data_IF_158028865021
#
_entry.id   IF_158028865021
#
_cell.length_a   1.000
_cell.length_b   1.000
_cell.length_c   1.000
_cell.angle_alpha   90.00
_cell.angle_beta   90.00
_cell.angle_gamma   90.00
#
_symmetry.space_group_name_H-M   'P 1'
#
loop_
_entity.id
_entity.type
_entity.pdbx_description
1 polymer ?
#
# COMPACT_ATOMS: atom_id res chain seq x y z
N UNK A 1 -35.44 21.10 -37.57
CA UNK A 1 -34.28 20.80 -39.28
C UNK A 1 -32.74 20.92 -38.38
N UNK A 2 -32.44 19.82 -38.23
CA UNK A 2 -30.62 19.62 -38.83
C UNK A 2 -30.53 18.90 -39.77
N UNK A 3 -30.29 19.88 -40.95
CA UNK A 3 -29.98 19.29 -42.02
C UNK A 3 -28.52 20.30 -42.32
N UNK A 4 -27.70 18.93 -41.66
CA UNK A 4 -26.26 18.84 -41.96
C UNK A 4 -25.89 17.38 -41.51
N UNK A 5 -25.80 16.67 -42.36
CA UNK A 5 -24.81 15.03 -42.50
C UNK A 5 -25.47 14.41 -41.75
N UNK A 6 -25.93 13.19 -42.47
CA UNK A 6 -27.02 11.91 -42.34
C UNK A 6 -25.89 11.69 -41.32
N UNK A 7 -24.84 11.79 -40.72
CA UNK A 7 -23.75 11.24 -39.62
C UNK A 7 -24.12 10.52 -38.62
N UNK A 8 -23.28 9.56 -38.10
CA UNK A 8 -23.67 9.16 -36.81
C UNK A 8 -22.83 9.93 -36.07
N UNK A 9 -22.87 10.10 -34.59
CA UNK A 9 -22.23 11.25 -33.73
C UNK A 9 -21.12 10.05 -33.55
N UNK A 10 -20.47 9.08 -34.09
CA UNK A 10 -19.29 7.92 -34.44
C UNK A 10 -18.66 8.61 -35.53
N UNK A 11 -19.20 8.41 -36.66
CA UNK A 11 -18.86 9.25 -37.66
C UNK A 11 -18.32 10.58 -37.59
N UNK A 12 -19.10 11.38 -36.99
CA UNK A 12 -18.47 12.77 -36.96
C UNK A 12 -17.47 13.31 -35.78
N UNK A 13 -16.94 11.94 -35.19
CA UNK A 13 -15.93 12.32 -34.10
C UNK A 13 -14.39 11.46 -35.50
N UNK A 14 -15.13 10.30 -36.19
CA UNK A 14 -13.83 10.01 -36.66
C UNK A 14 -13.79 11.00 -38.22
N UNK A 15 -14.32 11.95 -38.26
CA UNK A 15 -13.77 13.01 -39.27
C UNK A 15 -12.81 13.23 -39.03
N UNK A 16 -12.62 14.13 -37.88
CA UNK A 16 -11.45 14.88 -37.61
C UNK A 16 -11.72 16.44 -37.74
N UNK A 17 -13.24 16.67 -38.02
CA UNK A 17 -13.25 17.77 -38.76
C UNK A 17 -13.70 18.93 -37.33
N UNK A 18 -13.19 19.81 -37.20
CA UNK A 18 -13.45 20.81 -35.99
C UNK A 18 -15.04 21.36 -35.85
N UNK A 19 -15.53 21.76 -37.16
CA UNK A 19 -16.96 22.52 -37.52
C UNK A 19 -18.14 20.87 -37.34
N UNK A 20 -17.76 19.76 -36.96
CA UNK A 20 -18.39 18.77 -36.54
C UNK A 20 -18.78 18.83 -35.13
N UNK A 21 -17.78 19.18 -34.12
CA UNK A 21 -17.79 19.35 -32.74
C UNK A 21 -19.19 20.06 -32.71
N UNK A 22 -19.95 21.05 -33.26
CA UNK A 22 -21.46 21.40 -32.80
C UNK A 22 -22.28 20.61 -33.04
N UNK A 23 -22.50 19.83 -34.06
CA UNK A 23 -23.56 18.17 -34.52
C UNK A 23 -23.21 17.18 -33.05
N UNK A 24 -21.93 16.98 -32.64
CA UNK A 24 -21.88 16.07 -31.69
C UNK A 24 -22.42 16.28 -30.55
N UNK A 25 -22.22 18.27 -30.08
CA UNK A 25 -22.86 18.57 -29.29
C UNK A 25 -24.59 18.17 -29.43
N UNK A 26 -24.93 18.72 -30.27
CA UNK A 26 -26.53 18.42 -30.44
C UNK A 26 -27.22 17.48 -30.05
N UNK A 27 -26.39 16.10 -30.46
CA UNK A 27 -26.27 14.73 -30.09
C UNK A 27 -26.01 14.64 -28.82
N UNK A 28 -25.24 15.48 -27.87
CA UNK A 28 -24.96 14.89 -26.73
C UNK A 28 -26.03 15.82 -25.75
N UNK A 29 -26.95 16.92 -26.26
CA UNK A 29 -28.06 17.56 -25.51
C UNK A 29 -29.13 16.81 -25.67
N UNK A 30 -29.72 16.24 -27.23
CA UNK A 30 -31.08 16.47 -27.63
C UNK A 30 -31.04 14.48 -28.01
N UNK A 31 -29.69 13.94 -28.27
CA UNK A 31 -29.86 11.98 -28.94
C UNK A 31 -30.37 11.53 -27.86
N UNK A 32 -30.88 10.11 -28.55
CA UNK A 32 -31.54 8.96 -27.47
C UNK A 32 -30.15 8.67 -26.79
N UNK A 33 -30.15 7.54 -25.64
CA UNK A 33 -29.09 7.25 -24.69
C UNK A 33 -27.99 6.77 -25.68
N UNK A 34 -28.24 5.93 -26.64
CA UNK A 34 -27.04 5.54 -27.49
C UNK A 34 -26.23 6.50 -27.83
N UNK A 35 -27.19 7.38 -28.82
CA UNK A 35 -26.75 8.28 -29.30
C UNK A 35 -25.74 9.54 -28.51
N UNK A 36 -26.39 10.03 -27.67
CA UNK A 36 -25.90 10.21 -26.47
C UNK A 36 -23.90 9.77 -25.83
N UNK A 37 -24.48 8.84 -25.90
CA UNK A 37 -23.45 7.64 -25.40
C UNK A 37 -21.75 7.88 -26.33
N UNK A 38 -22.94 7.65 -27.56
CA UNK A 38 -22.03 7.49 -28.83
C UNK A 38 -21.21 9.15 -29.11
N UNK A 39 -21.70 10.12 -29.04
CA UNK A 39 -21.52 11.87 -28.93
C UNK A 39 -20.15 11.84 -27.91
N UNK A 40 -20.61 11.68 -26.75
CA UNK A 40 -19.53 11.99 -25.77
C UNK A 40 -18.19 11.04 -26.01
N UNK A 41 -18.26 9.80 -26.78
CA UNK A 41 -17.11 9.12 -27.11
C UNK A 41 -16.28 9.74 -28.11
N UNK A 42 -17.15 10.50 -29.16
CA UNK A 42 -16.61 11.04 -29.95
C UNK A 42 -16.21 12.04 -29.65
N UNK A 43 -16.50 13.18 -28.54
CA UNK A 43 -16.20 14.03 -28.13
C UNK A 43 -14.86 13.97 -27.18
N UNK A 44 -14.84 12.99 -26.73
CA UNK A 44 -13.53 12.54 -25.73
C UNK A 44 -12.24 12.06 -27.02
N UNK A 45 -12.41 11.69 -28.24
CA UNK A 45 -11.16 12.28 -29.41
C UNK A 45 -11.07 13.28 -29.93
N UNK A 46 -12.13 13.81 -30.03
CA UNK A 46 -12.03 15.28 -30.54
C UNK A 46 -10.94 15.94 -29.76
N UNK A 47 -11.61 16.48 -28.22
CA UNK A 47 -10.72 17.10 -27.22
C UNK A 47 -9.37 16.82 -26.99
N UNK A 48 -8.64 15.87 -28.05
CA UNK A 48 -7.00 15.84 -28.11
C UNK A 48 -6.57 16.70 -28.78
N UNK A 49 -7.29 17.21 -29.84
CA UNK A 49 -6.80 18.03 -30.71
C UNK A 49 -7.57 19.81 -30.94
N UNK A 50 -9.30 19.84 -30.48
CA UNK A 50 -10.25 20.61 -30.50
C UNK A 50 -10.47 20.73 -28.85
N UNK A 51 -9.82 21.40 -27.82
CA UNK A 51 -10.11 21.03 -26.62
C UNK A 51 -10.95 22.44 -26.11
N UNK A 52 -10.93 23.36 -26.77
CA UNK A 52 -11.74 24.80 -26.44
C UNK A 52 -13.07 24.70 -27.45
N UNK A 53 -13.26 24.27 -28.24
CA UNK A 53 -14.54 23.90 -29.05
C UNK A 53 -15.49 22.74 -28.17
N UNK A 54 -14.76 21.61 -28.04
CA UNK A 54 -15.38 20.41 -27.11
C UNK A 54 -15.73 20.79 -25.49
N UNK A 55 -15.06 22.13 -24.98
CA UNK A 55 -15.56 22.64 -23.26
C UNK A 55 -16.82 23.44 -23.34
N UNK A 56 -17.61 23.57 -24.58
CA UNK A 56 -18.53 23.57 -24.58
C UNK A 56 -19.71 22.84 -24.63
N UNK A 57 -19.38 21.56 -24.39
CA UNK A 57 -20.41 20.57 -24.08
C UNK A 57 -20.40 20.19 -22.86
N UNK A 58 -19.76 20.79 -21.53
CA UNK A 58 -19.46 20.48 -20.31
C UNK A 58 -20.57 20.32 -19.14
N UNK A 59 -21.45 21.14 -19.79
CA UNK A 59 -22.68 21.27 -18.86
C UNK A 59 -23.98 20.29 -19.22
N UNK A 60 -23.58 19.89 -20.77
CA UNK A 60 -24.90 18.40 -21.43
C UNK A 60 -24.17 17.72 -20.79
N UNK A 61 -23.01 17.40 -20.82
CA UNK A 61 -22.46 15.97 -20.54
C UNK A 61 -22.57 16.29 -18.78
N UNK A 62 -22.54 16.88 -17.86
CA UNK A 62 -22.81 16.88 -16.36
C UNK A 62 -24.33 16.77 -16.41
N UNK A 63 -25.20 16.94 -17.12
CA UNK A 63 -26.72 16.39 -17.31
C UNK A 63 -26.97 15.41 -17.30
N UNK A 64 -26.16 14.80 -18.28
CA UNK A 64 -26.24 13.58 -18.86
C UNK A 64 -25.90 12.43 -17.42
N UNK A 65 -25.49 12.73 -16.47
CA UNK A 65 -25.43 12.16 -15.21
C UNK A 65 -26.62 11.69 -14.55
N UNK A 66 -27.85 12.51 -14.58
CA UNK A 66 -28.56 12.44 -14.25
C UNK A 66 -29.85 11.27 -14.49
N UNK A 67 -29.30 10.22 -15.78
CA UNK A 67 -29.51 9.46 -16.04
C UNK A 67 -29.81 8.10 -15.55
N UNK A 68 -30.75 7.41 -15.36
CA UNK A 68 -30.68 5.77 -15.30
C UNK A 68 -30.01 4.88 -15.54
N UNK A 69 -29.19 5.01 -17.03
CA UNK A 69 -28.17 4.50 -17.92
C UNK A 69 -26.90 4.51 -17.60
N UNK A 70 -26.43 3.67 -16.86
CA UNK A 70 -24.91 3.71 -16.13
C UNK A 70 -24.29 3.94 -17.30
N UNK A 71 -24.04 3.25 -18.47
CA UNK A 71 -23.17 3.64 -19.82
C UNK A 71 -23.42 4.56 -20.04
N UNK A 72 -24.36 5.34 -20.46
CA UNK A 72 -24.27 7.10 -20.70
C UNK A 72 -23.48 8.08 -19.63
N UNK A 73 -23.67 7.17 -18.40
CA UNK A 73 -22.98 8.00 -17.54
C UNK A 73 -21.38 8.43 -17.39
N UNK A 74 -21.02 6.81 -17.40
CA UNK A 74 -19.82 6.36 -18.06
C UNK A 74 -18.85 6.83 -18.84
N UNK A 75 -19.42 7.00 -20.06
CA UNK A 75 -18.84 8.14 -21.00
C UNK A 75 -18.94 9.35 -21.13
N UNK A 76 -19.86 9.90 -20.44
CA UNK A 76 -20.33 11.07 -19.97
C UNK A 76 -18.86 11.78 -19.05
N UNK A 77 -18.59 10.59 -18.31
CA UNK A 77 -17.39 11.20 -16.93
C UNK A 77 -16.67 11.16 -18.04
N UNK A 78 -16.39 10.06 -18.69
CA UNK A 78 -15.12 9.81 -19.62
C UNK A 78 -14.64 11.12 -20.61
N UNK A 79 -15.69 11.09 -21.04
CA UNK A 79 -15.52 13.09 -21.80
C UNK A 79 -14.91 13.75 -20.68
N UNK A 80 -15.92 14.28 -20.02
CA UNK A 80 -15.25 15.42 -18.52
C UNK A 80 -14.31 15.17 -18.21
N UNK A 81 -13.67 13.92 -18.11
CA UNK A 81 -12.16 13.66 -18.02
C UNK A 81 -10.88 14.48 -18.55
N UNK A 82 -11.01 14.50 -19.91
CA UNK A 82 -10.50 14.66 -21.00
C UNK A 82 -10.15 16.39 -21.27
N UNK A 83 -11.64 17.04 -20.57
CA UNK A 83 -11.91 18.75 -20.92
C UNK A 83 -11.54 19.63 -19.45
N UNK A 84 -11.67 20.72 -19.94
CA UNK A 84 -10.90 21.94 -19.13
C UNK A 84 -12.52 22.39 -17.69
N UNK A 85 -12.07 21.73 -16.95
CA UNK A 85 -13.77 21.78 -16.16
C UNK A 85 -13.21 23.16 -14.72
N UNK A 86 -14.30 23.40 -14.31
CA UNK A 86 -13.92 24.93 -13.85
C UNK A 86 -14.33 24.46 -12.29
N UNK A 87 -13.77 24.89 -10.73
CA UNK A 87 -14.42 24.73 -9.99
C UNK A 87 -15.97 24.96 -9.67
N UNK A 88 -16.80 25.02 -10.61
CA UNK A 88 -18.25 25.31 -10.45
C UNK A 88 -18.51 23.80 -10.78
N UNK A 89 -17.84 23.37 -12.07
CA UNK A 89 -18.16 21.66 -12.92
C UNK A 89 -17.79 20.89 -11.50
N UNK A 90 -16.57 21.06 -10.71
CA UNK A 90 -16.06 20.07 -9.84
C UNK A 90 -17.13 20.22 -8.68
N UNK A 91 -17.52 21.24 -8.41
CA UNK A 91 -18.06 21.56 -7.08
C UNK A 91 -20.15 20.27 -7.39
N UNK A 92 -20.37 20.52 -8.73
CA UNK A 92 -21.36 20.06 -8.96
C UNK A 92 -20.82 18.26 -8.90
N UNK A 93 -20.06 17.81 -9.65
CA UNK A 93 -19.64 16.35 -9.72
C UNK A 93 -19.56 15.98 -8.30
N UNK A 94 -19.03 16.72 -7.44
CA UNK A 94 -19.14 16.00 -5.62
C UNK A 94 -20.72 15.92 -5.35
N UNK A 95 -21.68 16.06 -5.98
CA UNK A 95 -23.00 15.76 -5.89
C UNK A 95 -23.34 14.61 -6.07
N UNK A 96 -22.69 14.42 -7.46
CA UNK A 96 -23.28 13.45 -8.02
C UNK A 96 -22.75 11.99 -7.79
N UNK A 97 -21.40 12.08 -7.29
CA UNK A 97 -20.31 10.82 -7.05
C UNK A 97 -21.57 10.54 -5.52
N UNK A 98 -22.15 10.69 -5.04
CA UNK A 98 -22.74 10.45 -3.99
C UNK A 98 -23.94 9.88 -4.10
N UNK A 99 -24.37 9.65 -5.21
CA UNK A 99 -25.66 8.69 -6.07
C UNK A 99 -25.04 7.71 -6.43
N UNK A 100 -24.05 7.40 -7.05
CA UNK A 100 -23.45 6.60 -7.87
C UNK A 100 -23.51 5.49 -7.38
N UNK A 101 -23.79 4.63 -8.23
CA UNK A 101 -24.01 2.96 -7.50
C UNK A 101 -22.55 2.42 -8.55
N UNK A 102 -22.58 2.74 -9.47
CA UNK A 102 -21.38 2.00 -9.96
C UNK A 102 -19.98 2.20 -10.35
N UNK A 103 -19.53 0.66 -9.70
CA UNK A 103 -17.69 1.89 -9.41
C UNK A 103 -16.74 1.83 -10.12
N UNK A 104 -17.18 1.30 -11.66
CA UNK A 104 -16.68 1.50 -12.83
C UNK A 104 -16.51 3.15 -13.01
N UNK A 105 -17.77 3.68 -12.16
CA UNK A 105 -18.19 5.17 -12.97
C UNK A 105 -17.70 5.91 -11.40
N UNK A 106 -17.22 5.53 -10.48
CA UNK A 106 -16.95 6.14 -9.20
C UNK A 106 -15.21 6.30 -9.69
N UNK A 107 -14.58 5.27 -10.33
CA UNK A 107 -13.24 5.57 -10.63
C UNK A 107 -12.48 7.21 -11.55
N UNK A 108 -13.49 6.48 -12.51
CA UNK A 108 -13.56 7.93 -12.84
C UNK A 108 -13.46 9.36 -12.42
N UNK A 109 -14.51 9.69 -11.66
CA UNK A 109 -14.74 11.00 -10.33
C UNK A 109 -13.46 10.77 -9.83
N UNK A 110 -12.61 9.75 -9.34
CA UNK A 110 -11.63 10.00 -8.49
C UNK A 110 -10.39 10.45 -9.34
N UNK A 111 -10.05 9.79 -11.03
CA UNK A 111 -9.67 10.41 -11.40
C UNK A 111 -9.49 11.95 -11.84
N UNK A 112 -10.81 12.37 -12.24
CA UNK A 112 -11.14 13.64 -11.96
C UNK A 112 -10.50 14.86 -11.60
N UNK A 113 -11.09 14.20 -10.03
CA UNK A 113 -10.44 15.24 -8.96
C UNK A 113 -9.11 15.01 -8.74
N UNK A 114 -8.54 13.92 -8.99
CA UNK A 114 -7.01 13.76 -9.08
C UNK A 114 -6.42 14.53 -9.60
N UNK A 115 -7.04 14.88 -11.04
CA UNK A 115 -6.05 16.19 -12.03
C UNK A 115 -6.25 17.71 -11.56
N UNK A 116 -7.87 17.80 -10.96
CA UNK A 116 -7.35 19.26 -10.85
C UNK A 116 -6.93 19.95 -9.24
N UNK A 117 -6.46 18.64 -8.70
CA UNK A 117 -5.72 18.78 -7.14
C UNK A 117 -7.28 19.78 -6.36
N UNK A 118 -8.25 19.86 -6.80
CA UNK A 118 -9.66 20.20 -6.21
C UNK A 118 -9.92 19.33 -5.24
N UNK A 119 -9.52 19.70 -3.80
CA UNK A 119 -10.22 18.45 -3.08
C UNK A 119 -8.76 17.72 -2.48
N UNK A 120 -7.54 17.87 -2.41
CA UNK A 120 -7.01 17.46 -1.75
C UNK A 120 -6.87 17.49 -0.46
N UNK A 121 -7.60 18.55 0.14
CA UNK A 121 -7.63 19.19 1.35
C UNK A 121 -9.32 19.00 1.84
N UNK A 122 -10.18 18.60 0.95
CA UNK A 122 -11.46 18.38 1.49
C UNK A 122 -12.44 17.49 0.64
N UNK A 123 -11.82 17.05 -0.07
CA UNK A 123 -12.63 15.96 -0.36
C UNK A 123 -12.26 14.59 -0.28
N UNK A 124 -11.26 14.35 0.12
CA UNK A 124 -10.67 13.42 0.93
C UNK A 124 -10.56 13.46 2.62
N UNK A 125 -11.56 14.48 2.75
CA UNK A 125 -12.57 13.21 4.33
C UNK A 125 -13.11 12.69 3.88
N UNK A 126 -12.34 11.37 2.98
CA UNK A 126 -13.13 10.19 2.92
C UNK A 126 -13.51 9.49 4.89
N UNK A 127 -13.88 9.38 5.27
CA UNK A 127 -14.41 8.47 6.11
C UNK A 127 -13.74 7.25 5.80
N UNK A 128 -12.25 7.44 6.14
CA UNK A 128 -11.28 6.58 5.93
C UNK A 128 -11.56 5.46 7.08
N UNK A 129 -12.28 3.88 6.81
CA UNK A 129 -13.25 3.50 7.44
C UNK A 129 -12.70 1.78 7.39
N UNK A 130 -12.19 1.26 7.85
CA UNK A 130 -11.77 -0.34 7.73
C UNK A 130 -12.86 -0.95 6.62
N UNK A 131 -14.21 -0.53 6.76
CA UNK A 131 -15.03 -1.32 5.74
C UNK A 131 -15.07 -0.20 4.01
N UNK A 132 -14.34 0.60 4.28
CA UNK A 132 -14.43 1.14 2.74
C UNK A 132 -13.12 1.04 1.81
N UNK A 133 -11.93 -0.01 2.67
CA UNK A 133 -11.03 0.32 1.97
C UNK A 133 -10.78 -0.61 0.59
N UNK A 134 -10.21 -0.54 -0.49
CA UNK A 134 -9.84 -0.91 -1.58
C UNK A 134 -9.22 -2.39 -1.50
N UNK A 135 -9.33 -2.84 -1.94
CA UNK A 135 -8.12 -4.18 -2.22
C UNK A 135 -6.48 -4.01 -2.01
N UNK A 136 -6.83 -2.55 -3.44
CA UNK A 136 -5.35 -2.46 -3.51
C UNK A 136 -4.58 -1.79 -2.47
N UNK A 137 -5.50 -0.86 -1.62
CA UNK A 137 -5.04 -0.06 -0.47
C UNK A 137 -4.54 -1.13 0.64
N UNK A 138 -5.49 -2.19 1.05
CA UNK A 138 -5.38 -3.55 2.07
C UNK A 138 -4.11 -3.97 1.77
N UNK A 139 -3.54 -4.61 0.36
CA UNK A 139 -2.39 -5.11 0.02
C UNK A 139 -1.10 -4.04 0.05
N UNK A 140 -0.87 -2.25 0.01
CA UNK A 140 -0.31 -1.57 0.25
C UNK A 140 0.09 -1.35 1.33
N UNK A 141 -0.99 -1.61 2.33
CA UNK A 141 -0.96 -1.46 3.89
C UNK A 141 -0.42 -2.22 4.47
N UNK A 142 -0.68 -3.94 3.97
CA UNK A 142 -0.20 -4.91 4.20
C UNK A 142 1.48 -5.21 3.84
N UNK A 143 1.50 -4.76 3.06
CA UNK A 143 3.13 -4.71 2.21
C UNK A 143 4.18 -3.69 3.04
N UNK A 144 3.34 -2.85 3.33
CA UNK A 144 4.27 -1.73 4.48
C UNK A 144 4.88 -1.01 3.22
N UNK A 145 4.12 -0.51 2.04
CA UNK A 145 4.36 0.15 0.85
C UNK A 145 4.02 1.44 1.17
N UNK A 146 2.67 2.03 2.14
CA UNK A 146 2.27 2.48 2.24
C UNK A 146 2.11 2.49 3.63
N UNK A 147 2.10 3.72 4.02
CA UNK A 147 1.72 4.03 5.64
C UNK A 147 0.51 4.45 6.04
N UNK A 148 -0.23 3.42 7.19
CA UNK A 148 -1.57 3.53 7.48
C UNK A 148 -1.78 4.57 7.78
N UNK A 149 -2.67 5.30 7.41
CA UNK A 149 -3.64 6.83 8.20
C UNK A 149 -3.95 6.49 9.62
N UNK A 150 -3.96 7.84 10.40
CA UNK A 150 -3.85 7.65 11.74
C UNK A 150 -5.19 7.67 12.21
N UNK A 151 -5.83 8.22 11.18
CA UNK A 151 -7.63 7.86 11.28
C UNK A 151 -8.36 6.15 11.02
N UNK A 152 -7.12 5.63 10.55
CA UNK A 152 -8.18 4.37 10.09
C UNK A 152 -6.91 3.41 11.33
N UNK A 153 -6.02 3.72 12.13
CA UNK A 153 -5.43 3.22 13.01
C UNK A 153 -6.67 3.06 14.55
N UNK A 154 -7.19 4.61 14.10
CA UNK A 154 -8.59 5.09 15.25
C UNK A 154 -9.56 4.20 14.70
N UNK A 155 -9.79 4.07 13.80
CA UNK A 155 -10.99 3.16 13.27
C UNK A 155 -11.05 1.46 13.73
N UNK A 156 -9.85 1.29 13.32
CA UNK A 156 -9.45 -0.36 13.53
C UNK A 156 -9.73 -0.11 15.60
N UNK A 157 -9.32 0.13 16.48
CA UNK A 157 -9.54 0.37 17.60
C UNK A 157 -11.23 0.72 18.11
N UNK A 158 -11.49 1.61 17.69
CA UNK A 158 -13.05 1.73 17.81
C UNK A 158 -13.74 0.26 17.26
N UNK A 159 -13.22 -0.24 16.59
CA UNK A 159 -14.17 -1.13 15.66
C UNK A 159 -13.82 -2.88 16.81
N UNK A 160 -12.29 -2.38 16.97
CA UNK A 160 -12.41 -3.20 17.88
C UNK A 160 -12.77 -3.82 19.65
N UNK A 161 -13.19 -2.61 19.87
CA UNK A 161 -13.94 -1.99 20.99
C UNK A 161 -15.60 -2.36 20.65
N UNK A 162 -15.97 -2.37 19.82
CA UNK A 162 -17.37 -2.85 19.00
C UNK A 162 -17.51 -3.70 18.97
N UNK A 163 -16.78 -5.29 18.28
CA UNK A 163 -17.00 -6.18 18.31
C UNK A 163 -16.41 -7.01 19.67
N UNK A 164 -15.36 -5.99 21.19
CA UNK A 164 -15.20 -6.85 21.74
C UNK A 164 -16.88 -6.58 23.23
N UNK A 165 -17.20 -5.28 23.11
CA UNK A 165 -18.68 -5.07 23.24
C UNK A 165 -19.79 -6.49 23.02
N UNK A 166 -19.73 -6.28 22.05
CA UNK A 166 -21.13 -7.11 21.43
C UNK A 166 -21.13 -8.48 20.98
N UNK A 167 -19.36 -9.01 21.49
CA UNK A 167 -19.20 -10.23 22.37
C UNK A 167 -19.44 -10.64 23.66
N UNK A 168 -18.86 -9.75 24.77
CA UNK A 168 -20.00 -9.65 25.58
C UNK A 168 -21.22 -9.62 25.90
N UNK A 169 -21.91 -8.56 25.29
CA UNK A 169 -23.42 -8.86 25.49
C UNK A 169 -24.27 -10.08 24.29
N UNK A 170 -23.25 -10.76 23.50
CA UNK A 170 -23.43 -11.77 23.41
C UNK A 170 -23.28 -12.97 24.52
N UNK A 171 -22.18 -12.77 25.15
CA UNK A 171 -21.78 -13.60 26.65
C UNK A 171 -23.17 -13.77 27.86
N UNK A 172 -23.69 -12.62 27.66
CA UNK A 172 -24.77 -12.41 28.68
C UNK A 172 -25.85 -12.96 28.99
N UNK A 173 -26.10 -13.25 27.40
CA UNK A 173 -27.08 -14.32 26.58
C UNK A 173 -27.12 -15.67 27.47
N UNK A 174 -26.22 -16.03 27.54
CA UNK A 174 -25.65 -17.54 27.41
C UNK A 174 -25.21 -18.13 28.66
N UNK A 175 -24.35 -16.71 29.25
CA UNK A 175 -23.84 -17.15 30.84
C UNK A 175 -24.61 -16.85 31.64
N UNK A 176 -25.27 -17.57 32.96
CA UNK A 176 -26.36 -16.79 33.45
C UNK A 176 -25.17 -16.91 35.16
N UNK A 177 -24.17 -17.23 35.34
CA UNK A 177 -23.36 -17.37 35.83
C UNK A 177 -22.49 -16.16 36.32
N UNK A 178 -22.43 -15.10 37.20
CA UNK A 178 -22.07 -13.64 37.19
C UNK A 178 -20.41 -13.68 37.46
N UNK A 179 -20.12 -14.80 38.10
CA UNK A 179 -18.70 -15.10 38.09
C UNK A 179 -17.90 -15.27 36.97
N UNK A 180 -18.36 -16.43 35.81
CA UNK A 180 -18.00 -16.61 34.49
C UNK A 180 -18.23 -15.29 33.84
N UNK A 181 -18.80 -14.86 33.93
CA UNK A 181 -19.58 -13.44 33.13
C UNK A 181 -18.50 -12.54 33.31
N UNK A 182 -17.86 -12.04 34.58
CA UNK A 182 -16.84 -11.60 35.10
C UNK A 182 -15.43 -11.89 34.51
N UNK A 183 -15.01 -13.21 34.76
CA UNK A 183 -13.94 -13.57 34.01
C UNK A 183 -13.74 -13.60 32.43
N UNK A 184 -15.18 -13.94 32.40
CA UNK A 184 -15.44 -13.69 29.98
C UNK A 184 -15.18 -12.11 29.94
N UNK A 185 -15.60 -11.40 30.69
CA UNK A 185 -15.16 -9.73 30.32
C UNK A 185 -13.92 -9.63 30.52
N UNK A 186 -13.02 -9.99 31.88
CA UNK A 186 -11.55 -9.80 31.71
C UNK A 186 -10.50 -10.43 30.69
N UNK A 187 -11.05 -11.68 30.39
CA UNK A 187 -10.14 -12.55 29.62
C UNK A 187 -10.14 -11.79 27.84
N UNK A 188 -11.45 -11.17 27.66
CA UNK A 188 -11.23 -10.72 26.14
C UNK A 188 -11.75 -8.93 26.36
N UNK A 189 -11.10 -8.72 27.43
CA UNK A 189 -11.13 -7.00 27.43
C UNK A 189 -9.84 -6.27 26.23
N UNK A 190 -10.04 -5.35 25.67
CA UNK A 190 -9.36 -4.74 24.64
C UNK A 190 -7.49 -3.89 25.49
N UNK A 191 -8.04 -3.40 26.62
CA UNK A 191 -7.08 -2.94 27.41
C UNK A 191 -6.40 -3.64 28.27
N UNK A 192 -6.64 -4.88 28.80
CA UNK A 192 -5.86 -5.36 29.78
C UNK A 192 -5.60 -6.98 29.28
N UNK A 193 -4.27 -7.36 28.79
CA UNK A 193 -4.21 -9.00 28.88
C UNK A 193 -4.56 -10.22 30.32
N UNK A 194 -5.70 -10.40 30.76
CA UNK A 194 -5.55 -11.15 31.45
C UNK A 194 -5.05 -12.56 31.30
N UNK A 195 -4.03 -13.19 31.90
CA UNK A 195 -3.73 -14.80 31.31
C UNK A 195 -4.67 -15.85 32.16
N UNK A 196 -5.01 -16.65 31.97
CA UNK A 196 -5.75 -17.72 32.46
C UNK A 196 -4.95 -18.30 33.91
N UNK A 197 -3.85 -18.05 34.02
CA UNK A 197 -3.10 -18.07 35.78
C UNK A 197 -3.50 -16.68 36.46
N UNK A 198 -3.84 -15.60 35.70
CA UNK A 198 -4.19 -14.72 36.94
C UNK A 198 -5.80 -14.59 36.80
N UNK A 199 -5.96 -15.07 36.67
CA UNK A 199 -7.70 -15.34 35.96
C UNK A 199 -7.65 -16.17 37.10
N UNK A 200 -7.31 -17.60 37.18
CA UNK A 200 -7.09 -18.49 38.21
C UNK A 200 -7.13 -18.22 40.03
N UNK A 201 -5.90 -17.45 39.68
CA UNK A 201 -5.71 -17.11 41.07
C UNK A 201 -6.35 -15.74 41.77
N UNK A 202 -7.03 -15.20 40.82
CA UNK A 202 -8.00 -14.02 41.52
C UNK A 202 -9.64 -14.54 41.33
N UNK A 203 -9.85 -15.89 40.96
CA UNK A 203 -11.33 -16.08 41.19
C UNK A 203 -11.28 -17.37 42.07
N UNK A 204 -10.12 -18.31 42.45
CA UNK A 204 -9.46 -18.92 43.01
C UNK A 204 -10.62 -20.36 42.19
N UNK A 205 -10.54 -20.90 40.75
CA UNK A 205 -10.93 -21.32 40.08
C UNK A 205 -9.75 -22.13 39.22
N UNK A 206 -9.55 -23.28 39.17
CA UNK A 206 -8.77 -24.06 38.15
C UNK A 206 -8.74 -23.29 36.71
N UNK A 207 -7.24 -23.55 35.96
CA UNK A 207 -7.12 -22.76 34.99
C UNK A 207 -8.02 -23.68 33.69
N UNK A 208 -8.05 -24.83 33.77
CA UNK A 208 -8.81 -25.62 33.04
C UNK A 208 -10.08 -25.48 33.27
N UNK A 209 -11.06 -25.66 34.21
CA UNK A 209 -12.02 -24.64 34.65
C UNK A 209 -12.17 -23.57 33.76
N UNK A 210 -11.10 -22.62 33.83
CA UNK A 210 -11.55 -21.19 33.42
C UNK A 210 -11.99 -21.52 31.66
N UNK A 211 -10.43 -22.03 30.97
CA UNK A 211 -10.49 -21.92 30.04
C UNK A 211 -11.95 -22.69 29.22
N UNK A 212 -11.79 -24.22 29.68
CA UNK A 212 -13.18 -25.03 28.92
C UNK A 212 -14.55 -24.18 29.14
N UNK A 213 -15.01 -23.34 30.18
CA UNK A 213 -15.88 -22.62 30.63
C UNK A 213 -15.90 -21.62 29.12
N UNK A 214 -14.95 -20.66 29.14
CA UNK A 214 -14.96 -20.23 28.24
C UNK A 214 -15.46 -20.13 26.51
N UNK A 215 -14.66 -21.62 26.00
CA UNK A 215 -14.20 -22.00 25.09
C UNK A 215 -15.81 -22.34 24.70
N UNK A 216 -16.60 -23.24 25.94
CA UNK A 216 -17.88 -23.80 25.78
C UNK A 216 -19.13 -22.23 25.35
N UNK A 217 -18.35 -20.59 26.11
CA UNK A 217 -19.49 -20.20 25.97
C UNK A 217 -18.80 -19.33 24.39
N UNK A 218 -17.62 -19.64 23.80
CA UNK A 218 -17.69 -19.18 22.35
C UNK A 218 -18.43 -19.87 21.50
N UNK A 219 -18.13 -21.20 21.58
CA UNK A 219 -18.87 -21.96 21.01
C UNK A 219 -20.40 -22.11 20.91
N UNK A 220 -21.40 -21.86 22.24
CA UNK A 220 -22.49 -21.59 22.18
C UNK A 220 -23.04 -20.48 21.49
N UNK A 221 -21.90 -19.39 21.51
CA UNK A 221 -21.96 -17.97 20.87
C UNK A 221 -22.19 -18.20 19.20
N UNK A 222 -20.93 -19.34 18.80
CA UNK A 222 -20.77 -19.36 16.97
C UNK A 222 -22.61 -20.36 16.77
N UNK A 223 -22.94 -21.19 17.83
CA UNK A 223 -23.99 -22.17 17.33
C UNK A 223 -24.96 -21.01 16.73
N UNK A 224 -25.15 -20.45 18.11
CA UNK A 224 -26.38 -19.76 17.88
C UNK A 224 -26.21 -18.61 16.73
N UNK A 225 -24.98 -17.89 16.28
CA UNK A 225 -25.00 -16.95 15.33
C UNK A 225 -25.28 -17.78 13.79
N UNK A 226 -25.10 -19.43 14.15
CA UNK A 226 -25.24 -19.57 12.58
C UNK A 226 -26.42 -20.21 12.55
N UNK A 227 -27.27 -20.37 13.72
CA UNK A 227 -28.71 -20.67 13.40
C UNK A 227 -29.47 -19.41 13.32
N UNK A 228 -29.50 -18.35 13.77
CA UNK A 228 -29.81 -17.10 13.57
C UNK A 228 -29.75 -16.85 11.90
N UNK A 229 -28.50 -17.13 11.04
CA UNK A 229 -28.79 -16.66 9.97
C UNK A 229 -29.08 -17.57 8.74
N UNK A 230 -29.59 -18.57 9.76
CA UNK A 230 -30.62 -19.69 8.57
C UNK A 230 -32.24 -18.98 9.12
N UNK A 231 -32.16 -18.31 9.92
CA UNK A 231 -33.69 -17.91 9.91
C UNK A 231 -33.84 -16.15 8.65
N UNK A 232 -35.29 -16.85 8.47
CA UNK A 232 -35.96 -15.75 7.72
C UNK A 232 -36.15 -14.25 8.66
N UNK A 233 -36.98 -14.52 9.92
CA UNK A 233 -36.87 -13.50 10.51
C UNK A 233 -35.48 -13.43 11.54
N UNK A 234 -34.50 -12.27 11.88
CA UNK A 234 -33.76 -12.59 11.79
C UNK A 234 -33.75 -11.64 13.52
N UNK A 235 -33.50 -12.45 14.25
CA UNK A 235 -33.42 -11.54 15.81
C UNK A 235 -31.75 -10.58 15.41
N UNK A 236 -31.90 -9.77 16.33
CA UNK A 236 -30.77 -8.60 16.45
C UNK A 236 -29.42 -9.19 17.18
N UNK A 237 -29.70 -9.73 17.72
CA UNK A 237 -28.75 -9.80 18.81
C UNK A 237 -27.35 -10.39 18.61
N UNK A 238 -27.24 -11.13 18.34
CA UNK A 238 -26.23 -12.10 17.90
C UNK A 238 -25.44 -11.88 16.59
N UNK A 239 -26.32 -11.48 15.60
CA UNK A 239 -26.25 -10.86 14.36
C UNK A 239 -25.22 -10.10 14.64
N UNK A 240 -25.36 -9.13 15.49
CA UNK A 240 -24.74 -7.66 15.79
C UNK A 240 -23.49 -8.16 15.71
N UNK A 241 -23.02 -9.41 16.24
CA UNK A 241 -21.38 -9.66 16.21
C UNK A 241 -21.03 -9.95 15.18
N UNK A 242 -21.57 -11.18 14.64
CA UNK A 242 -21.12 -11.53 13.22
C UNK A 242 -20.95 -10.48 12.32
N UNK A 243 -21.93 -9.26 12.02
CA UNK A 243 -21.95 -7.83 11.30
C UNK A 243 -20.78 -7.11 11.70
N UNK A 244 -20.43 -6.98 12.97
CA UNK A 244 -19.30 -6.36 13.38
C UNK A 244 -18.06 -6.70 12.89
N UNK A 245 -18.06 -7.98 12.83
CA UNK A 245 -16.46 -8.69 12.18
C UNK A 245 -16.67 -8.81 10.37
N UNK A 246 -17.93 -8.94 10.26
CA UNK A 246 -18.13 -9.39 8.45
C UNK A 246 -17.58 -7.99 7.72
N UNK A 247 -18.54 -6.98 8.14
CA UNK A 247 -17.73 -5.54 7.49
C UNK A 247 -16.72 -5.23 7.26
N UNK A 248 -16.21 -5.34 8.73
CA UNK A 248 -14.63 -5.05 8.74
C UNK A 248 -13.43 -6.19 7.43
N UNK A 249 -14.14 -7.18 7.40
CA UNK A 249 -13.06 -8.64 6.73
C UNK A 249 -13.68 -8.31 5.53
N UNK A 250 -14.94 -8.08 5.12
CA UNK A 250 -15.74 -8.04 3.72
C UNK A 250 -15.62 -9.51 3.49
N UNK A 251 -16.04 -10.58 4.48
CA UNK A 251 -16.13 -11.94 3.75
C UNK A 251 -16.37 -12.21 2.45
N UNK A 252 -17.05 -11.62 1.04
CA UNK A 252 -17.65 -11.23 -0.18
C UNK A 252 -16.42 -11.59 -0.55
N UNK A 253 -14.99 -10.60 -0.65
CA UNK A 253 -13.80 -10.19 -1.10
C UNK A 253 -12.72 -11.68 -0.79
N UNK A 254 -13.02 -12.65 -0.86
CA UNK A 254 -11.92 -13.82 -0.55
C UNK A 254 -10.67 -13.26 -0.80
N UNK A 255 -9.69 -12.42 -1.89
CA UNK A 255 -8.67 -12.56 -1.83
C UNK A 255 -7.83 -11.18 -1.04
N UNK A 256 -8.40 -10.55 -0.28
CA UNK A 256 -7.52 -10.17 1.04
C UNK A 256 -8.48 -10.31 2.37
N UNK A 257 -9.13 -11.38 2.42
CA UNK A 257 -9.72 -11.88 3.80
C UNK A 257 -8.26 -11.55 4.65
N UNK A 258 -7.29 -12.47 4.88
CA UNK A 258 -6.26 -12.67 5.44
C UNK A 258 -6.01 -11.20 6.06
N UNK A 259 -5.16 -10.61 4.43
CA UNK A 259 -4.90 -9.09 4.73
C UNK A 259 -5.47 -7.97 5.77
N UNK A 260 -7.31 -8.11 5.70
CA UNK A 260 -7.85 -6.89 6.17
C UNK A 260 -7.78 -7.82 7.94
N UNK A 261 -8.50 -9.20 8.07
CA UNK A 261 -7.95 -9.49 9.45
C UNK A 261 -6.46 -9.24 10.06
N UNK A 262 -5.39 -9.72 9.85
CA UNK A 262 -4.15 -9.00 9.96
C UNK A 262 -4.12 -7.67 10.53
N UNK A 263 -4.55 -6.77 9.55
CA UNK A 263 -4.67 -5.27 9.96
C UNK A 263 -5.38 -4.86 10.88
N UNK A 264 -6.55 -5.11 10.99
CA UNK A 264 -7.68 -5.47 11.74
C UNK A 264 -7.06 -5.88 13.58
N UNK A 265 -6.39 -7.26 13.32
CA UNK A 265 -5.65 -7.51 14.47
C UNK A 265 -4.58 -6.59 15.52
N UNK A 266 -3.96 -6.19 14.04
CA UNK A 266 -2.65 -5.28 14.52
C UNK A 266 -3.01 -4.09 15.04
N UNK A 267 -3.87 -3.41 14.52
CA UNK A 267 -4.21 -2.20 14.87
C UNK A 267 -5.27 -2.44 16.14
N UNK A 268 -5.97 -3.14 16.14
CA UNK A 268 -7.44 -3.12 16.74
C UNK A 268 -7.54 -3.66 18.53
N UNK A 269 -6.17 -4.74 18.48
CA UNK A 269 -5.77 -5.65 19.43
C UNK A 269 -4.59 -5.40 19.78
N UNK A 270 -3.82 -5.19 21.30
CA UNK A 270 -2.71 -5.99 21.64
C UNK A 270 -2.05 -7.29 21.09
N UNK A 271 -0.90 -7.54 21.39
CA UNK A 271 -0.52 -7.93 20.52
C UNK A 271 -0.08 -9.16 21.05
N UNK A 272 -0.37 -8.87 22.50
CA UNK A 272 -0.65 -10.31 23.61
C UNK A 272 -2.32 -11.24 23.55
N UNK A 273 -3.44 -10.39 22.54
CA UNK A 273 -4.14 -10.88 22.06
C UNK A 273 -4.64 -12.02 21.00
N UNK A 274 -3.22 -12.02 20.13
CA UNK A 274 -3.11 -11.96 18.67
C UNK A 274 -3.92 -13.51 18.93
N UNK A 275 -3.15 -14.90 19.33
CA UNK A 275 -3.98 -15.89 19.21
C UNK A 275 -5.32 -16.44 20.20
N UNK A 276 -5.95 -15.63 20.76
CA UNK A 276 -7.13 -15.69 21.57
C UNK A 276 -8.08 -15.03 20.22
N UNK A 277 -7.88 -13.88 20.16
CA UNK A 277 -8.76 -13.15 18.81
C UNK A 277 -8.50 -14.06 17.86
N UNK A 278 -7.81 -14.74 17.34
CA UNK A 278 -7.86 -15.37 15.73
C UNK A 278 -8.67 -16.44 16.35
N UNK A 279 -8.32 -17.68 17.53
CA UNK A 279 -9.38 -18.55 17.99
C UNK A 279 -10.95 -17.58 17.55
N UNK A 280 -11.66 -16.64 18.46
CA UNK A 280 -12.70 -16.40 18.77
C UNK A 280 -13.13 -15.94 17.02
N UNK A 281 -12.65 -15.02 16.53
CA UNK A 281 -12.92 -14.40 15.07
C UNK A 281 -13.42 -15.54 14.45
N UNK A 282 -12.32 -16.94 14.02
CA UNK A 282 -12.65 -17.96 13.22
C UNK A 282 -13.86 -18.82 13.60
N UNK A 283 -14.20 -19.59 15.01
CA UNK A 283 -15.30 -19.64 15.81
C UNK A 283 -16.44 -18.93 15.42
N UNK A 284 -16.63 -17.45 15.25
CA UNK A 284 -17.70 -16.95 14.89
C UNK A 284 -18.18 -16.71 13.66
N UNK A 285 -16.78 -16.43 12.96
CA UNK A 285 -17.62 -16.85 11.07
C UNK A 285 -17.49 -18.06 10.54
N UNK A 286 -16.74 -19.32 10.98
CA UNK A 286 -16.92 -20.36 10.27
C UNK A 286 -17.78 -21.49 11.21
N UNK A 287 -17.92 -20.88 12.27
CA UNK A 287 -18.37 -22.17 13.76
C UNK A 287 -17.69 -23.36 14.11
N UNK A 288 -16.13 -23.03 13.66
CA UNK A 288 -15.48 -24.27 13.80
C UNK A 288 -14.25 -23.39 14.00
N UNK A 289 -13.39 -23.82 14.85
CA UNK A 289 -12.06 -23.25 14.77
C UNK A 289 -11.11 -23.01 13.39
N UNK A 290 -11.34 -24.11 12.32
CA UNK A 290 -10.74 -24.26 11.41
C UNK A 290 -9.10 -23.81 11.56
N UNK A 291 -8.02 -25.12 12.25
CA UNK A 291 -6.84 -24.75 12.90
C UNK A 291 -6.00 -24.32 11.40
N UNK A 292 -5.91 -24.30 10.11
CA UNK A 292 -5.12 -24.46 9.41
C UNK A 292 -5.17 -22.79 8.65
N UNK A 293 -6.50 -22.30 9.19
CA UNK A 293 -6.76 -20.87 8.64
C UNK A 293 -5.91 -19.89 10.03
N UNK A 294 -6.42 -20.22 11.31
CA UNK A 294 -5.55 -19.60 11.91
C UNK A 294 -3.61 -19.45 11.76
N UNK A 295 -3.40 -20.77 11.71
CA UNK A 295 -2.10 -20.89 11.42
C UNK A 295 -2.12 -19.73 10.18
N UNK A 296 -2.49 -20.20 9.15
CA UNK A 296 -2.32 -18.93 7.88
C UNK A 296 -2.24 -17.46 8.41
N UNK A 297 -3.44 -17.29 9.31
CA UNK A 297 -3.47 -15.62 9.35
C UNK A 297 -2.27 -15.95 10.67
N UNK A 298 -1.32 -16.72 11.19
CA UNK A 298 -0.87 -16.08 12.13
C UNK A 298 0.57 -16.07 11.45
N UNK A 299 0.96 -16.88 10.49
CA UNK A 299 2.16 -16.78 9.87
C UNK A 299 1.39 -15.10 8.36
N UNK A 300 0.86 -14.99 7.98
CA UNK A 300 0.63 -13.76 7.55
C UNK A 300 0.65 -12.64 8.55
N UNK A 301 0.43 -12.43 9.52
CA UNK A 301 0.77 -11.77 10.85
C UNK A 301 2.48 -11.73 11.15
N UNK A 302 2.93 -12.78 11.10
CA UNK A 302 4.57 -12.27 10.91
C UNK A 302 5.26 -11.53 9.70
N UNK A 303 4.95 -12.31 8.56
CA UNK A 303 5.15 -11.43 7.28
C UNK A 303 4.56 -9.97 7.32
N UNK A 304 3.98 -9.39 7.96
CA UNK A 304 3.45 -8.52 7.96
C UNK A 304 4.51 -7.94 8.87
N UNK A 305 4.81 -8.24 9.81
CA UNK A 305 5.63 -7.42 10.62
C UNK A 305 7.02 -7.02 10.02
N UNK A 306 7.38 -8.87 9.23
CA UNK A 306 8.85 -8.39 8.66
C UNK A 306 8.27 -7.23 7.74
N UNK A 307 7.58 -7.15 6.84
CA UNK A 307 7.22 -5.88 5.42
C UNK A 307 7.23 -4.87 6.64
N UNK A 308 6.83 -4.16 7.87
CA UNK A 308 6.98 -3.17 8.63
C UNK A 308 7.95 -2.67 8.98
N UNK A 309 9.37 -3.99 9.14
CA UNK A 309 10.20 -3.71 9.76
C UNK A 309 11.40 -3.06 8.39
N UNK A 310 11.06 -3.97 7.25
CA UNK A 310 11.52 -3.55 5.89
C UNK A 310 11.57 -2.22 5.76
N UNK A 311 10.16 -1.69 5.46
CA UNK A 311 9.99 -0.62 5.06
C UNK A 311 10.68 0.39 6.07
N UNK A 312 10.53 0.42 7.62
CA UNK A 312 11.13 0.96 8.48
C UNK A 312 12.90 1.16 8.01
N UNK A 313 13.38 0.60 7.89
CA UNK A 313 14.57 0.15 7.57
C UNK A 313 14.95 0.76 5.88
N UNK A 314 14.22 0.80 5.11
CA UNK A 314 14.45 1.42 3.56
C UNK A 314 13.98 3.00 4.29
N UNK A 315 13.10 3.34 4.93
CA UNK A 315 13.10 4.97 5.02
C UNK A 315 14.30 5.20 5.90
N UNK A 316 14.91 4.90 7.38
CA UNK A 316 15.93 5.27 7.41
C UNK A 316 17.33 5.38 7.05
N UNK A 317 17.36 4.46 6.27
CA UNK A 317 18.46 4.10 5.45
C UNK A 317 18.56 4.83 4.07
N UNK A 318 17.33 5.28 3.58
CA UNK A 318 17.22 6.58 2.37
C UNK A 318 17.69 7.68 3.35
N UNK A 319 17.19 7.94 4.41
CA UNK A 319 17.68 9.29 4.99
C UNK A 319 19.56 9.36 5.46
N UNK A 320 19.40 8.35 5.32
CA UNK A 320 21.44 8.02 5.72
C UNK A 320 21.99 8.09 4.23
N UNK A 321 21.00 7.57 3.13
CA UNK A 321 21.89 7.90 1.81
C UNK A 321 21.69 9.41 1.83
N UNK A 322 20.78 9.79 1.73
CA UNK A 322 20.30 11.52 1.12
C UNK A 322 21.39 12.64 2.40
N UNK A 323 21.50 12.20 3.07
CA UNK A 323 22.34 12.92 4.02
C UNK A 323 23.93 12.92 3.92
N UNK A 324 24.41 11.84 3.31
CA UNK A 324 25.60 11.59 3.46
C UNK A 324 26.73 11.70 2.11
N UNK A 325 25.67 11.31 0.89
CA UNK A 325 26.07 11.51 -0.32
C UNK A 325 26.42 12.92 -0.80
N UNK A 326 27.49 12.80 -1.31
CA UNK A 326 28.12 14.02 -1.98
C UNK A 326 28.15 14.12 -3.45
N UNK A 327 27.33 15.04 -4.16
CA UNK A 327 27.40 15.47 -5.57
C UNK A 327 28.14 16.61 -5.50
N UNK A 328 28.92 16.22 -6.99
CA UNK A 328 29.69 17.44 -7.76
C UNK A 328 28.78 18.21 -8.78
N UNK A 329 28.66 19.63 -9.00
CA UNK A 329 28.10 20.49 -9.34
C UNK A 329 27.80 19.81 -10.90
N UNK A 330 28.57 19.00 -11.53
CA UNK A 330 28.31 18.50 -12.96
C UNK A 330 27.78 16.80 -13.51
N UNK A 331 26.47 16.61 -12.60
CA UNK A 331 26.03 15.31 -12.68
C UNK A 331 26.08 14.56 -13.50
N UNK A 332 27.02 13.52 -13.61
CA UNK A 332 26.77 12.57 -14.72
C UNK A 332 25.84 11.65 -14.93
N UNK A 333 24.41 11.03 -15.80
CA UNK A 333 23.57 10.44 -15.89
C UNK A 333 23.90 9.24 -16.67
N UNK A 334 24.04 7.78 -15.75
CA UNK A 334 24.12 6.73 -16.66
C UNK A 334 23.34 5.75 -17.15
N UNK A 335 23.73 5.94 -18.77
CA UNK A 335 22.43 4.62 -19.43
C UNK A 335 22.86 3.12 -18.50
N UNK A 336 21.34 1.97 -19.15
CA UNK A 336 21.79 0.79 -18.28
C UNK A 336 23.21 0.04 -19.02
N UNK A 337 23.44 0.50 -20.20
CA UNK A 337 24.75 -0.64 -21.15
C UNK A 337 25.97 -0.23 -20.15
N UNK A 338 26.19 1.71 -19.60
CA UNK A 338 27.06 1.64 -19.45
C UNK A 338 27.58 0.93 -18.13
N UNK A 339 26.51 0.67 -17.18
CA UNK A 339 27.36 0.07 -16.10
C UNK A 339 26.50 -1.55 -15.67
N UNK A 340 26.23 -1.71 -16.14
CA UNK A 340 25.83 -3.50 -16.24
C UNK A 340 27.04 -4.37 -16.49
N UNK A 341 27.80 -3.63 -17.62
CA UNK A 341 29.46 -4.09 -17.76
C UNK A 341 29.93 -3.96 -16.64
N UNK A 342 30.10 -3.28 -15.51
CA UNK A 342 30.71 -3.17 -14.13
C UNK A 342 30.41 -4.56 -13.31
N UNK A 343 32.09 -5.02 -13.23
CA UNK A 343 32.31 -5.86 -12.24
C UNK A 343 32.85 -5.96 -11.15
N UNK A 344 33.23 -6.89 -10.25
CA UNK A 344 33.79 -7.17 -8.94
C UNK A 344 35.57 -7.34 -10.07
N UNK A 345 36.82 -6.80 -9.60
CA UNK A 345 37.66 -7.29 -10.21
C UNK A 345 37.97 -8.58 -9.72
N UNK A 346 38.53 -9.45 -10.64
CA UNK A 346 38.53 -11.07 -10.90
C UNK A 346 39.34 -11.62 -9.81
N UNK A 347 40.47 -11.11 -9.25
CA UNK A 347 41.53 -11.86 -8.39
C UNK A 347 40.84 -11.17 -7.00
N UNK A 348 40.23 -10.34 -7.03
CA UNK A 348 39.37 -9.83 -5.42
C UNK A 348 38.00 -11.36 -5.53
N UNK A 349 37.49 -11.20 -6.46
CA UNK A 349 36.56 -11.87 -6.91
C UNK A 349 36.53 -13.33 -6.53
N UNK A 350 37.36 -14.22 -6.93
CA UNK A 350 38.25 -15.38 -6.95
C UNK A 350 38.65 -15.94 -5.22
N UNK A 351 39.38 -14.57 -4.32
CA UNK A 351 39.76 -14.65 -3.49
C UNK A 351 38.51 -14.43 -2.13
N UNK A 352 37.63 -13.66 -2.01
CA UNK A 352 36.20 -13.62 -1.75
C UNK A 352 35.46 -14.60 -1.54
N UNK A 353 35.17 -15.19 -3.01
CA UNK A 353 34.18 -16.61 -2.90
C UNK A 353 35.03 -17.64 -2.55
N UNK A 354 36.48 -18.22 -2.75
CA UNK A 354 37.17 -19.19 -1.65
C UNK A 354 36.40 -18.63 -0.13
N UNK A 355 36.62 -17.41 0.34
CA UNK A 355 36.22 -17.03 1.79
C UNK A 355 35.03 -17.11 2.22
N UNK A 356 33.77 -17.53 1.28
CA UNK A 356 32.44 -17.65 1.11
C UNK A 356 32.19 -15.92 1.75
N UNK A 357 32.22 -15.03 1.67
CA UNK A 357 32.32 -14.12 1.83
C UNK A 357 31.48 -13.27 0.40
N UNK A 358 30.31 -13.49 0.70
CA UNK A 358 29.23 -13.37 -0.43
C UNK A 358 27.64 -12.71 -0.54
N UNK A 359 26.64 -12.11 -0.70
CA UNK A 359 25.57 -12.23 -0.81
C UNK A 359 25.07 -12.53 -2.37
N UNK A 360 23.75 -13.39 -2.25
CA UNK A 360 23.13 -13.43 -3.09
C UNK A 360 21.96 -11.90 -3.48
N UNK A 361 21.92 -11.62 -4.45
CA UNK A 361 21.44 -10.36 -4.62
C UNK A 361 19.88 -10.93 -5.79
N UNK A 362 18.83 -10.56 -5.23
CA UNK A 362 17.43 -11.24 -5.87
C UNK A 362 17.85 -10.32 -6.60
N UNK A 363 17.90 -8.76 -6.79
CA UNK A 363 17.50 -8.04 -7.53
C UNK A 363 18.27 -7.68 -9.35
N UNK A 364 19.99 -8.19 -8.51
CA UNK A 364 20.85 -8.46 -9.96
C UNK A 364 21.01 -9.65 -10.29
N UNK A 365 20.48 -10.82 -9.63
CA UNK A 365 20.86 -12.39 -9.66
C UNK A 365 22.18 -12.94 -9.71
N UNK A 366 22.75 -12.40 -9.29
CA UNK A 366 24.15 -12.61 -9.21
C UNK A 366 24.99 -12.72 -7.62
N UNK A 367 26.19 -12.68 -6.89
CA UNK A 367 26.95 -13.11 -6.27
C UNK A 367 27.66 -11.45 -6.31
N UNK A 368 27.42 -10.89 -4.81
CA UNK A 368 27.90 -9.54 -4.47
C UNK A 368 28.99 -9.42 -3.53
N UNK A 369 30.14 -9.13 -3.77
CA UNK A 369 31.17 -9.82 -2.50
C UNK A 369 31.25 -8.86 -1.39
N UNK A 370 31.94 -9.30 -0.58
CA UNK A 370 32.34 -7.93 0.62
C UNK A 370 33.71 -8.57 1.02
N UNK A 371 33.76 -7.46 2.06
CA UNK A 371 35.56 -7.97 3.14
C UNK A 371 35.11 -7.88 4.65
N UNK A 372 33.94 -7.09 4.49
CA UNK A 372 33.90 -6.31 6.17
C UNK A 372 32.44 -6.52 6.28
N UNK A 373 32.34 -6.79 7.68
CA UNK A 373 30.60 -6.60 8.32
C UNK A 373 29.91 -5.50 7.88
N UNK A 374 30.28 -4.40 8.09
CA UNK A 374 29.90 -3.18 7.47
C UNK A 374 29.51 -3.31 6.40
N UNK A 375 30.16 -3.46 5.23
CA UNK A 375 29.97 -3.53 3.80
C UNK A 375 28.82 -4.91 3.61
N UNK A 376 28.86 -5.42 4.32
CA UNK A 376 27.23 -6.44 4.12
C UNK A 376 26.32 -5.99 4.49
N UNK A 377 26.76 -5.69 5.40
CA UNK A 377 24.71 -4.45 6.10
C UNK A 377 24.36 -3.27 5.11
N UNK A 378 25.45 -3.06 4.62
CA UNK A 378 25.19 -1.53 3.51
C UNK A 378 24.77 -2.19 2.29
N UNK A 379 25.39 -3.60 1.65
CA UNK A 379 24.66 -4.02 0.48
C UNK A 379 23.26 -4.50 0.59
N UNK A 380 23.02 -5.26 2.18
CA UNK A 380 21.62 -5.94 2.45
C UNK A 380 21.09 -4.63 2.67
N UNK A 381 21.31 -3.18 2.69
CA UNK A 381 20.58 -1.92 2.69
C UNK A 381 19.96 -1.60 1.31
N UNK A 382 21.27 -1.49 0.18
CA UNK A 382 20.80 -1.29 -0.89
C UNK A 382 19.87 -2.16 -1.89
N UNK A 383 20.41 -3.46 -1.07
CA UNK A 383 19.25 -4.52 -2.15
C UNK A 383 17.97 -4.13 -1.55
N UNK A 384 17.48 -4.11 -0.28
CA UNK A 384 15.91 -3.35 -0.22
C UNK A 384 15.22 -1.95 -0.78
N UNK A 385 16.36 -1.21 -1.25
CA UNK A 385 16.09 0.05 -2.00
C UNK A 385 15.65 0.03 -3.24
N UNK A 386 14.42 0.45 -3.58
CA UNK A 386 13.91 0.09 -5.13
C UNK A 386 14.25 0.99 -6.03
N UNK A 387 15.21 2.53 -5.45
CA UNK A 387 15.59 3.54 -6.20
C UNK A 387 17.04 3.09 -6.54
N UNK A 388 17.48 2.00 -5.75
CA UNK A 388 19.13 1.16 -6.19
C UNK A 388 18.90 0.41 -7.12
N UNK A 389 19.13 0.50 -8.41
CA UNK A 389 18.75 -0.46 -9.93
C UNK A 389 19.97 -0.93 -9.97
N UNK A 390 21.17 -0.87 -9.39
CA UNK A 390 22.21 -1.69 -9.50
C UNK A 390 23.56 -1.21 -8.86
N UNK A 391 24.42 -2.19 -8.60
CA UNK A 391 25.17 -2.21 -7.40
C UNK A 391 26.08 -3.31 -7.56
N UNK A 392 27.38 -2.95 -7.12
CA UNK A 392 28.45 -4.03 -7.28
C UNK A 392 29.83 -3.09 -6.29
N UNK A 393 30.77 -4.35 -6.15
CA UNK A 393 31.84 -4.10 -5.25
C UNK A 393 33.22 -4.17 -5.91
N UNK A 394 34.78 -3.44 -5.34
CA UNK A 394 35.63 -3.35 -5.68
C UNK A 394 35.47 -3.27 -7.64
N UNK A 395 35.56 -2.26 -7.91
CA UNK A 395 35.20 -2.19 -9.09
C UNK A 395 36.22 -1.67 -9.40
N UNK A 396 37.06 -0.27 -9.39
CA UNK A 396 37.60 1.07 -9.49
C UNK A 396 38.79 0.78 -9.09
N UNK A 397 40.29 0.22 -10.05
CA UNK A 397 41.51 0.69 -9.14
C UNK A 397 41.95 1.78 -9.70
N UNK A 398 42.53 2.76 -8.84
CA UNK A 398 42.83 4.26 -8.98
C UNK A 398 44.55 4.02 -8.43
N UNK A 399 45.33 5.64 -9.05
CA UNK A 399 46.26 5.58 -8.51
C UNK A 399 46.17 6.82 -7.43
N UNK A 400 47.13 6.51 -6.36
CA UNK A 400 46.86 8.02 -5.41
C UNK A 400 48.04 9.46 -6.38
N UNK A 401 47.55 10.33 -6.44
CA UNK A 401 48.35 11.45 -6.52
C UNK A 401 50.05 11.97 -5.92
N UNK A 402 49.57 11.49 -4.82
CA UNK A 402 50.31 11.88 -3.76
C UNK A 402 51.45 10.76 -3.17
N UNK A 403 51.60 9.68 -3.11
CA UNK A 403 51.85 8.75 -2.80
C UNK A 403 52.55 7.29 -3.96
N UNK A 404 51.44 7.55 -4.96
CA UNK A 404 52.12 6.30 -6.60
C UNK A 404 51.25 5.19 -5.41
N UNK A 405 50.70 5.17 -4.37
CA UNK A 405 49.80 3.65 -4.29
C UNK A 405 48.11 3.41 -5.08
N UNK A 406 48.25 2.36 -4.76
CA UNK A 406 46.96 2.09 -5.72
C UNK A 406 45.50 1.24 -4.75
N UNK A 407 44.52 2.40 -4.87
CA UNK A 407 43.14 2.12 -4.06
C UNK A 407 42.09 1.23 -4.96
N UNK A 408 41.31 0.83 -4.10
CA UNK A 408 39.95 0.35 -4.92
C UNK A 408 38.64 1.32 -3.86
N UNK A 409 37.78 0.95 -4.41
CA UNK A 409 36.83 1.57 -4.12
C UNK A 409 36.37 0.26 -3.64
N UNK A 410 34.99 0.51 -2.06
CA UNK A 410 34.68 -1.10 -1.78
C UNK A 410 33.15 -0.62 -2.23
N UNK A 411 32.56 -0.41 -2.78
CA UNK A 411 30.77 -0.20 -3.21
C UNK A 411 30.80 1.24 -4.45
N UNK A 412 29.97 0.44 -5.48
CA UNK A 412 29.57 1.41 -6.07
C UNK A 412 27.83 0.73 -6.50
N UNK A 413 26.73 2.02 -6.66
CA UNK A 413 25.65 1.90 -6.92
C UNK A 413 25.19 2.73 -7.64
N UNK A 414 23.84 2.59 -8.73
CA UNK A 414 23.24 3.28 -9.42
C UNK A 414 22.05 3.42 -9.01
N UNK A 415 21.42 4.73 -9.07
CA UNK A 415 19.63 4.89 -8.74
C UNK A 415 19.21 5.04 -10.33
N UNK A 416 17.30 4.69 -10.01
CA UNK A 416 16.94 4.72 -10.68
C UNK A 416 16.75 5.85 -12.17
N UNK A 417 17.38 6.90 -11.65
CA UNK A 417 17.33 8.37 -12.18
C UNK A 417 18.51 7.97 -12.97
N UNK A 418 19.64 7.04 -13.21
CA UNK A 418 20.95 6.82 -13.51
C UNK A 418 22.03 7.69 -13.12
N UNK A 419 21.45 8.02 -11.84
CA UNK A 419 22.70 8.69 -10.81
C UNK A 419 23.45 7.92 -10.08
N UNK A 420 24.58 7.88 -9.93
CA UNK A 420 25.74 6.87 -9.80
C UNK A 420 26.17 7.60 -8.49
N UNK A 421 26.82 6.44 -7.31
CA UNK A 421 27.52 6.60 -6.17
C UNK A 421 28.69 6.00 -5.68
N UNK A 422 30.01 6.30 -5.64
CA UNK A 422 30.96 5.45 -5.26
C UNK A 422 30.76 5.48 -3.35
N UNK A 423 31.16 4.39 -2.85
CA UNK A 423 31.05 4.54 -1.56
C UNK A 423 32.59 3.95 -0.97
N UNK A 424 33.12 4.72 0.17
CA UNK A 424 34.49 4.40 0.69
C UNK A 424 33.94 3.97 1.78
N UNK A 425 34.03 2.84 2.60
CA UNK A 425 34.10 2.63 3.84
C UNK A 425 35.36 2.90 5.08
N UNK A 426 35.49 2.85 6.25
CA UNK A 426 36.47 2.88 7.16
C UNK A 426 37.11 1.65 6.56
N UNK A 427 38.87 2.13 6.94
CA UNK A 427 39.87 1.51 6.56
C UNK A 427 40.18 0.37 7.66
N UNK A 428 39.50 0.41 8.83
CA UNK A 428 39.62 -0.35 9.62
C UNK A 428 38.50 -0.60 10.67
N UNK A 429 37.82 -2.02 10.88
CA UNK A 429 36.61 -2.06 11.63
C UNK A 429 36.66 -1.82 13.16
N UNK A 430 37.63 -1.80 13.09
CA UNK A 430 38.03 -1.89 14.91
C UNK A 430 38.09 -0.35 15.22
N UNK A 431 39.02 0.56 14.02
CA UNK A 431 38.65 1.91 14.57
C UNK A 431 38.47 3.07 13.36
N UNK A 432 37.08 3.24 13.58
CA UNK A 432 36.23 4.16 12.61
C UNK A 432 36.55 5.53 12.47
N UNK A 433 37.72 5.58 13.54
CA UNK A 433 38.33 6.97 13.45
C UNK A 433 39.72 7.35 12.33
N UNK A 434 40.36 6.34 11.81
CA UNK A 434 41.07 6.10 10.74
C UNK A 434 40.99 6.59 9.31
N UNK A 435 41.49 7.60 9.21
CA UNK A 435 40.95 7.77 8.32
C UNK A 435 42.57 7.57 7.18
N UNK A 436 42.09 7.54 5.61
CA UNK A 436 43.33 7.37 4.68
C UNK A 436 42.69 8.68 4.14
N UNK A 437 43.51 9.70 3.78
CA UNK A 437 43.02 11.01 3.15
C UNK A 437 44.13 10.92 1.71
N UNK A 438 44.75 10.05 1.57
CA UNK A 438 44.99 10.09 0.03
C UNK A 438 44.30 9.72 -0.95
N UNK A 439 43.31 8.31 -0.29
CA UNK A 439 42.24 7.42 -1.27
C UNK A 439 41.38 8.10 -1.00
N UNK A 440 40.73 8.54 -0.21
CA UNK A 440 39.69 9.75 -0.13
C UNK A 440 39.80 11.05 -1.12
N UNK A 441 40.77 11.59 -1.13
CA UNK A 441 41.06 13.05 -1.86
C UNK A 441 40.77 12.20 -3.24
N UNK A 442 41.80 11.39 -3.37
CA UNK A 442 41.55 10.47 -4.84
C UNK A 442 40.13 10.56 -5.30
N UNK A 443 39.96 9.62 -4.97
CA UNK A 443 38.29 9.58 -5.16
C UNK A 443 37.56 10.30 -5.34
N UNK A 444 37.54 11.32 -4.16
CA UNK A 444 36.88 12.62 -4.49
C UNK A 444 37.11 13.10 -5.86
N UNK A 445 38.32 13.77 -6.19
CA UNK A 445 38.72 13.91 -7.82
C UNK A 445 38.18 13.38 -8.66
N UNK A 446 38.24 11.97 -8.69
CA UNK A 446 37.63 11.07 -9.73
C UNK A 446 36.07 11.06 -9.91
N UNK A 447 35.20 11.24 -8.56
CA UNK A 447 34.08 11.58 -8.73
C UNK A 447 33.24 12.85 -9.18
N UNK A 448 34.56 14.15 -8.79
CA UNK A 448 34.06 15.16 -9.43
C UNK A 448 34.51 15.42 -10.80
N UNK A 449 35.30 14.65 -11.33
CA UNK A 449 35.76 14.49 -12.57
C UNK A 449 34.92 13.86 -13.50
N UNK A 450 33.96 12.45 -12.98
CA UNK A 450 33.09 11.64 -13.75
C UNK A 450 31.89 12.18 -13.71
N UNK A 451 31.38 13.09 -12.61
CA UNK A 451 30.08 13.50 -12.46
C UNK A 451 29.53 12.20 -12.30
N UNK A 452 30.34 11.60 -10.22
CA UNK A 452 29.40 10.80 -9.88
C UNK A 452 29.22 11.33 -8.11
N UNK A 453 28.72 10.71 -7.58
CA UNK A 453 28.23 11.03 -6.28
C UNK A 453 29.11 9.98 -5.43
N UNK A 454 29.77 10.52 -4.50
CA UNK A 454 30.57 9.87 -3.28
C UNK A 454 30.46 10.08 -2.16
N UNK A 455 29.90 9.23 -1.44
CA UNK A 455 29.77 8.73 -0.01
C UNK A 455 30.84 8.28 0.92
N UNK A 456 31.98 8.98 1.64
CA UNK A 456 32.79 8.33 2.52
C UNK A 456 32.13 8.11 4.53
N UNK A 457 32.50 6.86 3.96
CA UNK A 457 32.12 6.51 5.43
C UNK A 457 32.65 7.31 6.77
N UNK A 458 32.04 8.46 7.54
CA UNK A 458 32.61 9.23 8.57
C UNK A 458 31.82 8.63 9.89
N UNK A 459 32.76 8.19 10.99
CA UNK A 459 32.06 8.06 12.06
C UNK A 459 31.68 9.32 13.12
#
# INVERSE_FOLDING_TARGET
MINGLNMTPYELGESGNVENIVHIIEYIKDGSINEKRLAASALRKMSVYYKEDCNKAIDYLIQNLNTTAPQLRQYSLKALKELDLSEEHLFILKKHIKKEDKQYNTIIYDEIFSKYQYGKNDIIKETICANNLSNLSIMEYFNGTKEIPLKLKEDYKNKSQVFINNLYESAQLIINDKTLLGIFKKRYCVNKYYTLQSLSKEYNLPRNYIEDSMENCINKIAESISEELQKEDRGDKFINLYNSITHILKMEEKRTFIERLVLFLYWGFPKSHLKLMVKVIMMIIYNNPKEWKQESVISSYEKFLDNLHKSKLKDDFRKILYKNVSWPENIKILGIEQFKIINTIDYLKKDLEKKGKFIKSEKLNMNIYYKSLYQKDLLKNLELLEEVIFYSTFNFRLKGHSDGEYYINDIFFVLKDGRSVVVLTPVNEKDLTKVNKNRDLAFENLCKEKGLGIWIFKS
#
